data_IF_532698614827
#
_entry.id   IF_532698614827
#
_cell.length_a   1.000
_cell.length_b   1.000
_cell.length_c   1.000
_cell.angle_alpha   90.00
_cell.angle_beta   90.00
_cell.angle_gamma   90.00
#
_symmetry.space_group_name_H-M   'P 1'
#
loop_
_entity.id
_entity.type
_entity.pdbx_description
1 polymer ?
#
# COMPACT_ATOMS: atom_id res chain seq x y z
N UNK A 1 -4.80 2.75 2.45
CA UNK A 1 -6.22 3.27 2.64
C UNK A 1 -6.34 5.20 2.62
N UNK A 2 -7.48 5.67 2.58
CA UNK A 2 -7.78 7.12 2.44
C UNK A 2 -8.13 7.05 3.83
N UNK A 3 -7.75 8.82 4.41
CA UNK A 3 -7.77 9.57 5.64
C UNK A 3 -8.07 10.74 5.30
N UNK A 4 -8.57 11.37 6.19
CA UNK A 4 -8.58 13.36 5.70
C UNK A 4 -7.61 13.59 5.70
N UNK A 5 -6.19 13.49 5.91
CA UNK A 5 -4.40 13.45 5.89
C UNK A 5 -4.43 13.17 4.52
N UNK A 6 -4.82 12.41 3.74
CA UNK A 6 -4.77 11.86 2.28
C UNK A 6 -4.21 10.40 1.88
N UNK A 7 -3.68 9.50 1.12
CA UNK A 7 -2.98 8.60 1.10
C UNK A 7 -2.30 7.52 2.06
N UNK A 8 -2.84 6.88 3.05
CA UNK A 8 -1.35 6.22 3.51
C UNK A 8 -1.45 4.93 3.58
N UNK A 9 -0.31 3.93 3.87
CA UNK A 9 -0.28 2.17 4.46
C UNK A 9 -0.14 2.47 5.77
N UNK A 10 -1.69 1.22 6.05
CA UNK A 10 -1.96 1.19 7.38
C UNK A 10 -1.93 -0.57 7.47
N UNK A 11 -0.67 -0.84 8.56
CA UNK A 11 0.02 -2.09 8.70
C UNK A 11 -1.38 -3.14 9.04
N UNK A 12 -1.88 -2.18 10.25
CA UNK A 12 -3.05 -2.46 11.16
C UNK A 12 -4.72 -3.04 10.74
N UNK A 13 -4.24 -2.65 8.94
CA UNK A 13 -6.07 -2.68 8.74
C UNK A 13 -7.27 -2.60 9.68
N UNK A 14 -6.97 -1.85 10.91
CA UNK A 14 -7.74 -0.87 11.86
C UNK A 14 -8.63 0.53 11.67
N UNK A 15 -7.68 1.34 11.21
CA UNK A 15 -8.02 2.64 10.88
C UNK A 15 -9.28 2.78 10.09
N UNK A 16 -10.42 3.92 10.43
CA UNK A 16 -11.35 4.34 9.75
C UNK A 16 -11.06 5.11 8.59
N UNK A 17 -11.61 4.88 7.30
CA UNK A 17 -11.79 4.77 6.18
C UNK A 17 -12.36 4.23 5.14
N UNK A 18 -11.69 4.25 3.77
CA UNK A 18 -11.54 3.55 2.86
C UNK A 18 -10.69 2.55 2.72
N UNK A 19 -10.61 1.24 2.53
CA UNK A 19 -9.40 0.56 2.79
C UNK A 19 -9.23 -0.22 1.15
N UNK A 20 -7.85 -0.51 0.41
CA UNK A 20 -7.32 -1.07 -0.83
C UNK A 20 -6.66 -2.11 0.51
N UNK A 21 -6.54 -3.31 -0.44
CA UNK A 21 -5.76 -4.57 0.47
C UNK A 21 -4.78 -4.95 -1.05
N UNK A 22 -3.04 -4.97 -0.66
CA UNK A 22 -2.27 -5.02 -1.73
C UNK A 22 -1.72 -6.39 -1.15
N UNK A 23 -1.67 -6.90 -2.38
CA UNK A 23 -0.67 -8.21 -2.03
C UNK A 23 0.73 -8.34 -1.32
N UNK A 24 1.20 -9.34 -0.25
CA UNK A 24 2.83 -8.85 -0.26
C UNK A 24 3.65 -9.01 -1.28
N UNK A 25 3.53 -9.40 -2.12
CA UNK A 25 4.85 -9.45 -3.52
C UNK A 25 4.94 -7.91 -4.17
N UNK A 26 6.40 -7.55 -4.26
CA UNK A 26 6.85 -6.22 -4.56
C UNK A 26 6.13 -5.54 -5.87
N UNK A 27 5.57 -6.33 -6.89
CA UNK A 27 4.93 -6.77 -8.05
C UNK A 27 3.51 -5.87 -7.99
N UNK A 28 3.14 -6.09 -6.96
CA UNK A 28 1.22 -6.06 -6.79
C UNK A 28 1.43 -4.28 -6.13
N UNK A 29 2.69 -3.77 -5.15
CA UNK A 29 3.05 -2.56 -4.72
C UNK A 29 3.48 -1.39 -6.23
N UNK A 30 3.96 -2.27 -6.90
CA UNK A 30 4.64 -1.56 -8.42
C UNK A 30 3.29 -1.22 -9.35
N UNK A 31 1.95 -2.63 -9.27
CA UNK A 31 1.88 -2.71 -10.44
C UNK A 31 0.68 -1.42 -9.76
N UNK A 32 0.21 -1.12 -8.36
CA UNK A 32 -0.91 -0.44 -7.93
C UNK A 32 -0.67 0.97 -7.74
N UNK A 33 0.43 1.33 -7.73
CA UNK A 33 1.29 3.04 -8.06
C UNK A 33 1.68 3.46 -8.99
N UNK A 34 1.57 2.39 -10.34
CA UNK A 34 2.20 3.34 -11.38
C UNK A 34 0.43 2.93 -12.21
N UNK A 35 -0.22 2.30 -11.70
CA UNK A 35 -1.65 2.23 -12.55
C UNK A 35 -2.35 3.25 -11.92
N UNK A 36 -3.77 4.05 -12.22
CA UNK A 36 -4.93 4.24 -11.33
C UNK A 36 -5.86 3.27 -10.58
N UNK A 37 -4.96 1.99 -9.93
CA UNK A 37 -5.49 0.71 -9.26
C UNK A 37 -5.85 1.57 -7.76
N UNK A 38 -4.73 2.35 -7.56
CA UNK A 38 -4.97 3.21 -6.13
C UNK A 38 -6.37 3.94 -6.10
N UNK A 39 -6.33 4.95 -7.02
CA UNK A 39 -6.94 6.20 -6.95
C UNK A 39 -8.82 5.62 -7.16
N UNK A 40 -8.86 4.15 -8.27
CA UNK A 40 -10.11 3.64 -8.22
C UNK A 40 -10.53 3.13 -7.42
N UNK A 41 -9.37 2.31 -6.11
CA UNK A 41 -10.12 1.20 -5.11
C UNK A 41 -10.43 1.94 -4.03
N UNK A 42 -9.92 3.41 -3.57
CA UNK A 42 -9.88 3.79 -2.71
C UNK A 42 -11.11 5.33 -2.77
N UNK A 43 -11.39 5.56 -4.44
CA UNK A 43 -11.86 6.06 -5.27
C UNK A 43 -11.90 7.65 -4.41
N UNK A 44 -10.17 8.38 -4.97
CA UNK A 44 -9.32 9.50 -4.70
C UNK A 44 -8.95 9.66 -5.60
N UNK A 45 -8.38 10.86 -5.90
CA UNK A 45 -7.32 10.82 -6.68
C UNK A 45 -6.27 11.46 -5.66
N UNK A 46 -4.98 10.64 -6.00
CA UNK A 46 -3.82 10.54 -5.52
C UNK A 46 -2.63 11.46 -5.76
N UNK A 47 -1.78 12.32 -4.83
CA UNK A 47 -0.71 12.69 -5.94
C UNK A 47 0.55 12.08 -6.12
N UNK A 48 1.01 12.64 -7.15
CA UNK A 48 2.87 11.79 -6.74
C UNK A 48 3.49 11.66 -5.96
N UNK A 49 3.15 12.38 -5.14
CA UNK A 49 4.70 12.36 -3.61
C UNK A 49 3.88 11.13 -2.84
N UNK A 50 2.33 10.96 -3.00
CA UNK A 50 1.66 9.64 -1.89
C UNK A 50 1.96 8.74 -2.54
N UNK A 51 1.76 8.52 -3.57
CA UNK A 51 2.09 7.06 -4.45
C UNK A 51 3.53 6.49 -4.88
N UNK A 52 4.57 7.81 -4.47
CA UNK A 52 6.50 7.64 -4.47
C UNK A 52 6.06 7.09 -2.91
N UNK A 53 5.82 7.34 -1.56
CA UNK A 53 5.64 6.69 -0.33
C UNK A 53 5.33 5.56 -0.34
N UNK A 54 4.19 5.20 -0.85
CA UNK A 54 3.56 3.71 -1.27
C UNK A 54 4.45 3.57 -1.96
N UNK A 55 4.89 3.65 -2.29
CA UNK A 55 6.06 2.61 -3.33
C UNK A 55 7.20 2.08 -2.31
N UNK A 56 7.74 2.78 -1.58
CA UNK A 56 8.69 2.66 -0.60
C UNK A 56 8.69 1.71 0.48
N UNK A 57 7.17 1.31 0.62
CA UNK A 57 6.75 0.62 1.69
C UNK A 57 6.82 -0.90 1.63
N UNK A 58 7.14 -1.82 0.40
CA UNK A 58 7.59 -3.03 0.65
C UNK A 58 8.66 -2.97 0.43
N UNK A 59 9.95 -2.35 0.53
CA UNK A 59 10.76 -1.87 0.50
C UNK A 59 11.47 -2.24 1.95
N UNK A 60 10.56 -1.57 2.89
CA UNK A 60 10.70 -1.14 4.38
C UNK A 60 10.43 -2.86 4.63
N UNK A 61 9.91 -3.51 4.68
CA UNK A 61 9.28 -4.65 5.47
C UNK A 61 10.20 -6.42 4.86
N UNK A 62 10.50 -5.55 3.87
CA UNK A 62 11.88 -6.77 3.14
C UNK A 62 12.78 -7.00 3.74
N UNK A 63 12.96 -6.11 4.89
CA UNK A 63 14.13 -6.76 5.73
C UNK A 63 13.71 -7.21 7.09
N UNK A 64 12.60 -7.52 7.18
CA UNK A 64 12.03 -8.38 8.26
C UNK A 64 10.69 -9.03 7.85
N UNK A 65 11.12 -9.86 7.03
CA UNK A 65 10.22 -11.02 7.00
C UNK A 65 11.14 -12.04 7.44
N UNK A 66 10.32 -12.85 9.01
CA UNK A 66 11.03 -14.08 9.74
C UNK A 66 10.39 -15.15 8.41
N UNK A 67 11.24 -15.59 7.55
CA UNK A 67 11.35 -16.73 7.12
C UNK A 67 10.44 -17.80 7.71
N UNK A 68 9.25 -17.80 7.47
CA UNK A 68 8.15 -18.81 7.62
C UNK A 68 8.63 -20.41 6.48
N UNK A 69 9.73 -20.83 7.54
CA UNK A 69 9.98 -22.49 6.82
C UNK A 69 8.36 -22.83 7.44
N UNK A 70 7.70 -23.27 6.51
CA UNK A 70 6.79 -24.26 6.71
C UNK A 70 7.03 -25.80 6.27
N UNK A 71 7.92 -26.49 6.95
CA UNK A 71 8.09 -28.48 6.04
C UNK A 71 6.63 -29.21 6.66
#
# INVERSE_FOLDING_TARGET
MRTENGVIVDPTGKQNGRGAYVCDQPQCWDKIVKSRLLDKALKTESSADEKSAIASHPLALASERPEVTGS
#
